data_IF_446585441379
#
_entry.id   IF_446585441379
#
_cell.length_a   1.000
_cell.length_b   1.000
_cell.length_c   1.000
_cell.angle_alpha   90.00
_cell.angle_beta   90.00
_cell.angle_gamma   90.00
#
_symmetry.space_group_name_H-M   'P 1'
#
loop_
_entity.id
_entity.type
_entity.pdbx_description
1 polymer ?
#
# COMPACT_ATOMS: atom_id res chain seq x y z
N UNK A 1 16.80 -8.01 13.51
CA UNK A 1 16.53 -7.17 12.59
C UNK A 1 15.70 -7.62 11.54
N UNK A 2 14.50 -6.89 11.26
CA UNK A 2 13.97 -7.53 10.52
C UNK A 2 13.31 -6.48 9.61
N UNK A 3 12.21 -6.58 8.27
CA UNK A 3 11.62 -6.07 7.78
C UNK A 3 10.13 -6.40 7.59
N UNK A 4 9.11 -5.82 7.58
CA UNK A 4 7.83 -6.16 6.95
C UNK A 4 7.31 -5.37 6.14
N UNK A 5 6.53 -5.56 4.90
CA UNK A 5 5.76 -4.27 4.07
C UNK A 5 4.54 -4.94 3.25
N UNK A 6 3.98 -4.10 3.10
CA UNK A 6 2.69 -4.57 2.74
C UNK A 6 2.38 -3.67 0.89
N UNK A 7 1.86 -3.95 0.38
CA UNK A 7 1.65 -2.96 -1.00
C UNK A 7 0.25 -3.18 -1.44
N UNK A 8 -0.21 -2.35 -2.25
CA UNK A 8 -1.71 -1.95 -2.73
C UNK A 8 -1.30 -1.43 -4.40
N UNK A 9 -1.89 -2.54 -5.30
CA UNK A 9 -2.20 -2.16 -6.66
C UNK A 9 -2.52 -0.57 -7.01
N UNK A 10 -2.05 0.12 -7.90
CA UNK A 10 -2.54 1.35 -8.61
C UNK A 10 -2.82 1.01 -9.95
N UNK A 11 -4.17 1.22 -10.05
CA UNK A 11 -4.64 1.14 -11.71
C UNK A 11 -4.83 2.04 -12.59
N UNK A 12 -4.77 1.88 -13.66
CA UNK A 12 -5.24 2.88 -15.00
C UNK A 12 -6.29 2.83 -15.01
N UNK A 13 -6.80 4.01 -15.86
CA UNK A 13 -8.73 4.12 -16.35
C UNK A 13 -9.14 2.80 -16.88
N UNK A 14 -8.23 1.97 -17.11
CA UNK A 14 -8.93 0.67 -17.83
C UNK A 14 -8.97 -0.68 -16.71
N UNK A 15 -8.35 -0.28 -15.31
CA UNK A 15 -9.06 -1.40 -14.76
C UNK A 15 -7.30 -2.42 -14.51
N UNK A 16 -6.24 -1.72 -15.43
CA UNK A 16 -5.01 -2.38 -15.36
C UNK A 16 -4.32 -2.00 -14.14
N UNK A 17 -3.26 -3.10 -13.82
CA UNK A 17 -2.44 -2.44 -12.61
C UNK A 17 -1.35 -1.83 -13.47
N UNK A 18 -0.49 -0.23 -13.25
CA UNK A 18 -0.14 0.24 -13.46
C UNK A 18 1.61 0.34 -13.02
N UNK A 19 1.14 0.46 -11.69
CA UNK A 19 1.91 0.06 -10.52
C UNK A 19 1.62 -0.33 -9.27
N UNK A 20 2.34 -0.29 -8.20
CA UNK A 20 2.23 -0.63 -6.83
C UNK A 20 2.51 0.49 -6.00
N UNK A 21 1.94 0.88 -4.78
CA UNK A 21 2.40 1.56 -3.82
C UNK A 21 2.62 0.68 -2.47
N UNK A 22 4.36 0.83 -2.09
CA UNK A 22 4.54 -0.11 -0.76
C UNK A 22 5.04 1.19 0.01
N UNK A 23 4.87 0.30 1.43
CA UNK A 23 5.35 0.84 2.88
C UNK A 23 5.93 -0.26 3.58
N UNK A 24 6.94 -0.02 4.20
CA UNK A 24 7.76 -0.64 5.17
C UNK A 24 8.29 -0.06 6.43
N UNK A 25 7.66 -1.64 7.26
CA UNK A 25 8.03 -1.01 8.82
C UNK A 25 9.37 -1.88 9.46
N UNK A 26 9.79 -1.36 10.61
CA UNK A 26 10.40 -2.52 11.18
C UNK A 26 9.91 -3.68 11.88
N UNK A 27 10.17 -5.01 11.67
CA UNK A 27 9.11 -5.84 12.06
C UNK A 27 8.83 -6.09 13.12
N UNK A 28 9.82 -5.60 13.92
CA UNK A 28 9.57 -5.67 15.78
C UNK A 28 8.41 -4.47 16.50
N UNK A 29 8.64 -3.33 15.51
CA UNK A 29 7.24 -2.69 15.80
C UNK A 29 6.37 -2.72 15.64
N UNK A 30 5.76 -3.15 14.66
CA UNK A 30 4.43 -3.74 14.62
C UNK A 30 4.19 -5.02 13.25
N UNK A 31 3.41 -6.08 14.42
CA UNK A 31 2.83 -7.09 13.71
C UNK A 31 1.96 -6.45 12.35
N UNK A 32 1.99 -7.94 11.50
CA UNK A 32 1.36 -8.34 10.12
C UNK A 32 -0.19 -7.91 10.39
N UNK A 33 -0.76 -8.07 11.46
CA UNK A 33 -2.32 -7.95 11.99
C UNK A 33 -2.66 -6.38 12.04
N UNK A 34 -1.49 -6.09 12.81
CA UNK A 34 -1.47 -4.50 12.78
C UNK A 34 -1.61 -3.61 12.14
N UNK A 35 -0.56 -4.33 10.84
CA UNK A 35 -0.71 -3.32 9.44
C UNK A 35 -1.62 -3.32 8.78
N UNK A 36 -2.32 -4.64 8.63
CA UNK A 36 -3.29 -4.76 7.99
C UNK A 36 -4.24 -4.11 8.51
N UNK A 37 -4.63 -3.96 9.71
CA UNK A 37 -5.89 -3.30 10.15
C UNK A 37 -5.65 -1.50 10.65
N UNK A 38 -4.54 -1.23 10.35
CA UNK A 38 -4.05 -0.06 10.40
C UNK A 38 -3.76 0.58 9.20
N UNK A 39 -2.56 0.04 8.74
CA UNK A 39 -1.44 0.66 7.87
C UNK A 39 -2.64 0.48 6.10
N UNK A 40 -3.28 -0.89 6.08
CA UNK A 40 -4.28 -1.07 4.60
C UNK A 40 -5.29 0.05 4.49
N UNK A 41 -5.70 -0.08 5.10
CA UNK A 41 -7.00 1.12 4.71
C UNK A 41 -6.27 2.44 3.96
N UNK A 42 -5.35 3.58 5.00
CA UNK A 42 -4.35 4.13 4.35
C UNK A 42 -3.61 3.86 3.32
N UNK A 43 -3.31 3.03 3.62
CA UNK A 43 -2.33 2.70 2.04
C UNK A 43 -3.39 2.41 0.65
N UNK A 44 -4.68 2.00 1.09
CA UNK A 44 -5.52 1.69 -0.44
C UNK A 44 -5.89 3.68 -0.20
N UNK A 45 -6.14 4.24 0.47
CA UNK A 45 -6.71 5.82 0.32
C UNK A 45 -5.78 6.10 -0.06
N UNK A 46 -4.16 6.56 0.17
CA UNK A 46 -3.21 6.91 -0.69
C UNK A 46 -3.38 6.25 -2.73
N UNK A 47 -3.65 5.04 -2.43
CA UNK A 47 -3.60 4.77 -3.63
C UNK A 47 -4.51 4.74 -4.61
N UNK A 48 -5.50 5.17 -4.33
CA UNK A 48 -6.82 5.82 -4.55
C UNK A 48 -6.50 7.39 -5.16
N UNK A 49 -5.81 8.05 -4.29
CA UNK A 49 -5.52 9.24 -4.61
C UNK A 49 -4.49 9.73 -5.29
N UNK A 50 -3.68 8.71 -5.27
CA UNK A 50 -2.33 8.83 -6.52
C UNK A 50 -2.98 8.17 -7.94
N UNK A 51 -4.07 7.16 -7.61
CA UNK A 51 -4.51 6.68 -9.02
C UNK A 51 -4.83 7.99 -10.11
N UNK A 52 -5.57 9.31 -9.34
CA UNK A 52 -6.10 9.86 -9.87
C UNK A 52 -4.74 11.31 -11.08
N UNK A 53 -4.06 10.91 -10.66
CA UNK A 53 -2.36 11.53 -11.28
C UNK A 53 -2.22 10.54 -12.19
N UNK A 54 -2.39 9.35 -12.57
CA UNK A 54 -2.09 8.38 -13.55
C UNK A 54 -2.41 8.48 -14.63
N UNK A 55 -1.97 8.88 -15.77
CA UNK A 55 -2.22 8.73 -17.31
C UNK A 55 -3.06 7.60 -17.94
#
# INVERSE_FOLDING_TARGET
MGLRSLAVPLFNAQGQVQAALNVGVHAGQMTAREMIERVLPELQKAARELTLLLR
#
